data_IF_857597848670
#
_entry.id   IF_857597848670
#
_cell.length_a   1.000
_cell.length_b   1.000
_cell.length_c   1.000
_cell.angle_alpha   90.00
_cell.angle_beta   90.00
_cell.angle_gamma   90.00
#
_symmetry.space_group_name_H-M   'P 1'
#
loop_
_entity.id
_entity.type
_entity.pdbx_description
1 polymer ?
#
# COMPACT_ATOMS: atom_id res chain seq x y z
N UNK A 1 -71.92 -19.32 9.03
CA UNK A 1 -71.73 -19.30 7.99
C UNK A 1 -69.92 -18.27 7.88
N UNK A 2 -69.25 -18.84 7.95
CA UNK A 2 -67.99 -18.46 7.32
C UNK A 2 -66.63 -18.95 7.85
N UNK A 3 -66.15 -19.83 6.76
CA UNK A 3 -64.94 -20.70 6.97
C UNK A 3 -63.56 -19.97 7.30
N UNK A 4 -63.27 -20.42 8.01
CA UNK A 4 -61.73 -20.34 8.89
C UNK A 4 -60.80 -21.17 8.01
N UNK A 5 -59.87 -20.12 7.50
CA UNK A 5 -58.38 -20.76 6.72
C UNK A 5 -57.49 -21.15 7.62
N UNK A 6 -56.71 -21.98 7.00
CA UNK A 6 -55.90 -22.34 8.22
C UNK A 6 -54.74 -21.60 8.53
N UNK A 7 -54.31 -21.47 10.10
CA UNK A 7 -53.18 -20.25 10.78
C UNK A 7 -51.47 -20.82 9.81
N UNK A 8 -51.06 -19.86 10.03
CA UNK A 8 -49.26 -20.51 9.51
C UNK A 8 -49.06 -20.14 11.22
N UNK A 9 -47.77 -21.39 11.16
CA UNK A 9 -47.49 -21.51 12.50
C UNK A 9 -45.74 -20.68 12.03
N UNK A 10 -45.53 -19.87 13.26
CA UNK A 10 -44.36 -18.78 13.28
C UNK A 10 -43.15 -20.07 13.72
N UNK A 11 -42.50 -20.35 12.91
CA UNK A 11 -41.24 -20.91 13.40
C UNK A 11 -40.22 -20.22 14.71
N UNK A 12 -40.31 -20.14 15.88
CA UNK A 12 -39.04 -19.79 16.22
C UNK A 12 -37.82 -20.71 16.30
N UNK A 13 -37.35 -19.91 14.99
CA UNK A 13 -35.93 -20.51 14.82
C UNK A 13 -34.74 -19.88 15.86
N UNK A 14 -34.44 -20.55 16.59
CA UNK A 14 -33.23 -20.50 17.72
C UNK A 14 -31.96 -19.22 17.01
N UNK A 15 -31.96 -18.72 18.06
CA UNK A 15 -30.76 -17.90 17.43
C UNK A 15 -29.28 -18.32 17.73
N UNK A 16 -28.89 -18.70 16.43
CA UNK A 16 -27.19 -18.79 16.73
C UNK A 16 -26.27 -17.24 16.47
N UNK A 17 -26.64 -17.24 17.63
CA UNK A 17 -25.27 -16.24 18.18
C UNK A 17 -23.53 -16.62 17.18
N UNK A 18 -23.75 -16.02 15.81
CA UNK A 18 -23.02 -16.51 15.07
C UNK A 18 -21.57 -15.22 15.55
N UNK A 19 -20.56 -16.13 15.92
CA UNK A 19 -19.06 -15.64 16.42
C UNK A 19 -18.97 -14.48 15.34
N UNK A 20 -19.13 -13.48 14.94
CA UNK A 20 -18.17 -11.92 14.54
C UNK A 20 -16.85 -12.49 14.58
N UNK A 21 -16.09 -13.28 13.85
CA UNK A 21 -14.95 -13.86 13.14
C UNK A 21 -14.14 -11.79 13.57
N UNK A 22 -12.98 -11.76 13.84
CA UNK A 22 -12.63 -10.44 13.60
C UNK A 22 -12.68 -9.28 12.56
N UNK A 23 -12.97 -8.05 12.68
CA UNK A 23 -13.45 -7.38 11.66
C UNK A 23 -12.16 -6.84 10.94
N UNK A 24 -12.32 -7.77 9.29
CA UNK A 24 -10.85 -7.46 8.55
C UNK A 24 -10.86 -6.36 8.17
N UNK A 25 -9.81 -5.43 8.48
CA UNK A 25 -9.84 -4.44 8.09
C UNK A 25 -8.91 -4.47 6.39
N UNK A 26 -10.12 -3.87 5.55
CA UNK A 26 -9.61 -3.81 3.97
C UNK A 26 -8.25 -3.84 3.87
N UNK A 27 -7.34 -4.64 3.78
CA UNK A 27 -6.02 -4.79 3.13
C UNK A 27 -4.79 -5.23 4.11
N UNK A 28 -6.12 -5.61 5.34
CA UNK A 28 -4.86 -6.36 6.50
C UNK A 28 -4.90 -7.67 5.95
N UNK A 29 -3.40 -8.20 5.80
CA UNK A 29 -3.27 -9.94 5.96
C UNK A 29 -2.56 -10.50 7.02
N UNK A 30 -3.35 -11.01 8.27
CA UNK A 30 -3.09 -11.63 9.38
C UNK A 30 -2.24 -12.79 9.30
N UNK A 31 -2.30 -13.40 7.81
CA UNK A 31 -1.52 -14.43 7.70
C UNK A 31 -0.04 -13.95 7.76
N UNK A 32 0.52 -12.73 7.38
CA UNK A 32 1.63 -12.27 7.46
C UNK A 32 2.67 -11.77 8.69
N UNK A 33 3.99 -12.24 8.26
CA UNK A 33 4.39 -11.94 10.00
C UNK A 33 4.51 -10.44 9.91
N UNK A 34 4.24 -9.69 10.80
CA UNK A 34 4.05 -8.14 10.90
C UNK A 34 5.76 -7.41 11.09
N UNK A 35 6.58 -6.55 10.53
CA UNK A 35 7.25 -5.93 11.07
C UNK A 35 7.12 -4.99 12.16
N UNK A 36 8.21 -5.23 13.35
CA UNK A 36 8.10 -4.63 14.19
C UNK A 36 9.35 -3.69 14.96
N UNK A 37 9.33 -2.48 15.55
CA UNK A 37 10.88 -2.52 16.25
C UNK A 37 11.18 -0.83 15.85
N UNK A 38 11.75 -0.39 15.95
CA UNK A 38 12.53 1.19 15.54
C UNK A 38 12.38 2.63 16.25
N UNK A 39 12.71 3.76 15.85
CA UNK A 39 12.56 4.99 17.00
C UNK A 39 11.27 4.55 18.07
N UNK A 40 11.09 5.35 18.90
CA UNK A 40 10.31 5.70 19.85
C UNK A 40 9.58 6.82 19.38
N UNK A 41 8.51 6.72 19.41
CA UNK A 41 7.00 7.85 19.40
C UNK A 41 6.92 8.22 20.63
N UNK A 42 7.34 9.76 21.04
CA UNK A 42 7.22 10.12 22.06
C UNK A 42 6.29 11.03 21.62
N UNK A 43 4.90 11.24 22.43
CA UNK A 43 3.46 12.31 22.47
C UNK A 43 3.49 13.04 23.63
N UNK A 44 3.76 14.20 23.58
CA UNK A 44 4.37 14.82 24.84
C UNK A 44 2.44 15.95 24.87
N UNK A 45 2.22 15.05 26.15
CA UNK A 45 0.83 16.24 26.38
C UNK A 45 -0.37 16.47 25.39
N UNK A 46 -0.13 14.78 24.68
CA UNK A 46 -1.34 14.67 23.52
C UNK A 46 -2.58 15.27 23.97
N UNK A 47 -3.37 16.34 23.45
CA UNK A 47 -5.01 16.61 23.58
C UNK A 47 -5.90 15.91 23.34
N UNK A 48 -5.84 15.00 22.63
CA UNK A 48 -7.37 14.50 22.18
C UNK A 48 -6.96 12.56 22.37
N UNK A 49 -7.67 11.48 22.89
CA UNK A 49 -7.31 10.30 23.13
C UNK A 49 -7.40 9.85 21.49
N UNK A 50 -8.33 10.48 20.53
CA UNK A 50 -8.48 10.07 18.94
C UNK A 50 -7.25 10.40 18.51
N UNK A 51 -6.25 11.42 18.53
CA UNK A 51 -5.26 11.58 18.00
C UNK A 51 -4.18 10.39 18.53
N UNK A 52 -3.83 10.08 19.70
CA UNK A 52 -3.56 9.10 20.25
C UNK A 52 -3.67 7.74 19.66
N UNK A 53 -4.88 7.59 19.51
CA UNK A 53 -5.45 6.12 18.77
C UNK A 53 -4.91 5.94 17.37
N UNK A 54 -5.00 7.14 16.66
CA UNK A 54 -5.18 7.17 15.40
C UNK A 54 -3.36 7.31 15.02
N UNK A 55 -2.52 7.92 15.89
CA UNK A 55 -0.84 7.83 15.96
C UNK A 55 -0.39 6.36 16.30
N UNK A 56 -0.68 5.66 16.99
CA UNK A 56 -1.10 4.37 16.79
C UNK A 56 -0.97 3.27 15.83
N UNK A 57 -1.98 3.97 15.31
CA UNK A 57 -2.21 3.02 13.87
C UNK A 57 -1.24 3.41 12.57
N UNK A 58 -1.04 4.86 12.67
CA UNK A 58 0.13 5.77 11.75
C UNK A 58 1.70 4.38 12.14
N UNK A 59 1.56 4.00 13.81
CA UNK A 59 2.92 3.83 14.05
C UNK A 59 2.79 2.56 13.86
N UNK A 60 1.87 1.18 13.59
CA UNK A 60 1.45 0.05 13.40
C UNK A 60 1.81 -0.33 12.05
N UNK A 61 1.11 0.69 11.43
CA UNK A 61 1.41 0.80 9.65
C UNK A 61 2.82 0.63 9.27
N UNK A 62 3.59 0.86 9.88
CA UNK A 62 4.98 1.74 9.43
C UNK A 62 5.85 0.74 10.47
N UNK A 63 5.44 -0.04 10.76
CA UNK A 63 6.43 -1.16 11.48
C UNK A 63 6.90 -1.05 12.93
N UNK A 64 6.11 0.11 13.53
CA UNK A 64 6.52 0.89 14.67
C UNK A 64 5.62 0.55 15.85
N UNK A 65 6.73 0.17 17.12
CA UNK A 65 5.32 -0.40 18.16
C UNK A 65 5.58 0.20 19.91
N UNK A 66 7.45 1.02 19.84
CA UNK A 66 7.50 2.06 20.92
C UNK A 66 6.74 2.96 21.21
N UNK A 67 5.48 3.20 21.89
CA UNK A 67 4.84 4.34 21.94
C UNK A 67 4.93 4.96 23.62
N UNK A 68 4.90 6.06 23.59
CA UNK A 68 5.76 6.54 24.43
C UNK A 68 4.76 7.99 24.67
N UNK A 69 3.76 8.28 26.15
CA UNK A 69 3.16 8.72 26.41
C UNK A 69 3.48 9.81 27.65
N UNK A 70 3.68 11.16 27.55
CA UNK A 70 4.12 12.03 28.69
C UNK A 70 2.61 13.05 29.10
N UNK A 71 2.19 12.44 30.08
CA UNK A 71 0.96 13.58 30.37
C UNK A 71 -0.22 13.80 29.84
N UNK A 72 -0.52 12.37 28.88
CA UNK A 72 -1.74 12.91 27.90
C UNK A 72 -3.21 13.21 28.64
N UNK A 73 -4.16 14.20 28.04
CA UNK A 73 -4.78 15.46 29.07
C UNK A 73 -6.08 14.67 29.56
N UNK A 74 -6.09 13.85 28.80
CA UNK A 74 -7.55 12.98 28.90
C UNK A 74 -7.28 11.83 29.47
N UNK A 75 -6.43 11.80 29.87
CA UNK A 75 -5.62 10.42 31.00
C UNK A 75 -5.60 9.13 29.89
N UNK A 76 -4.88 8.04 30.95
CA UNK A 76 -4.75 7.10 30.23
C UNK A 76 -4.58 5.68 31.16
N UNK A 77 -5.60 4.46 30.80
CA UNK A 77 -5.89 4.22 29.06
C UNK A 77 -7.10 4.95 28.76
N UNK A 78 -7.21 5.04 27.56
CA UNK A 78 -8.26 6.29 27.25
C UNK A 78 -9.31 5.02 25.89
N UNK A 79 -10.45 5.06 26.33
CA UNK A 79 -11.62 4.40 25.35
C UNK A 79 -11.62 4.99 23.73
N UNK A 80 -11.45 6.65 23.84
CA UNK A 80 -11.09 7.17 22.56
C UNK A 80 -9.82 7.02 21.70
N UNK A 81 -9.22 6.50 22.29
CA UNK A 81 -7.42 6.42 21.52
C UNK A 81 -7.92 4.68 21.14
N UNK A 82 -8.56 3.77 22.19
CA UNK A 82 -9.17 2.20 21.31
C UNK A 82 -9.87 2.63 20.21
N UNK A 83 -10.58 3.28 20.08
CA UNK A 83 -11.88 3.65 19.03
C UNK A 83 -10.95 4.05 17.76
N UNK A 84 -9.97 5.06 18.09
CA UNK A 84 -9.54 5.41 16.67
C UNK A 84 -8.50 4.68 16.34
N UNK A 85 -7.87 3.78 17.33
CA UNK A 85 -7.24 2.87 17.01
C UNK A 85 -7.03 1.95 15.41
N UNK A 86 -8.30 1.34 15.89
CA UNK A 86 -8.45 0.32 14.64
C UNK A 86 -7.90 -0.53 13.75
N UNK A 87 -7.76 -1.43 15.04
CA UNK A 87 -6.75 -2.77 15.26
C UNK A 87 -5.30 -2.58 15.91
N UNK A 88 -4.96 -1.17 15.87
CA UNK A 88 -3.44 -0.84 16.79
C UNK A 88 -3.43 -1.35 18.04
N UNK A 89 -4.53 -2.04 18.62
CA UNK A 89 -4.68 -2.25 20.06
C UNK A 89 -3.09 -2.82 20.42
N UNK A 90 -2.66 -3.51 20.10
CA UNK A 90 -1.07 -3.71 19.92
C UNK A 90 -0.09 -3.01 20.66
N UNK A 91 -0.45 -1.77 19.89
CA UNK A 91 0.75 -0.57 20.26
C UNK A 91 0.01 0.03 20.80
N UNK A 92 -1.40 0.06 21.51
CA UNK A 92 -1.85 0.83 22.28
C UNK A 92 -1.36 -0.18 24.28
N UNK A 93 -1.97 -1.37 23.66
CA UNK A 93 -1.42 -2.32 24.77
C UNK A 93 0.08 -2.06 25.52
N UNK A 94 0.63 -1.90 24.41
CA UNK A 94 2.52 -1.71 24.46
C UNK A 94 2.77 -0.36 25.17
N UNK A 95 1.75 0.99 25.28
CA UNK A 95 2.18 2.34 25.19
C UNK A 95 2.36 2.47 27.06
N UNK A 96 3.66 2.95 26.84
CA UNK A 96 4.23 3.43 28.19
C UNK A 96 3.79 5.28 28.48
N UNK A 97 3.66 4.68 30.13
CA UNK A 97 2.91 5.91 30.49
C UNK A 97 4.76 6.77 31.16
N UNK A 98 4.46 8.37 31.43
CA UNK A 98 5.88 9.03 31.50
C UNK A 98 5.49 9.91 32.23
N UNK A 99 6.11 10.34 33.51
CA UNK A 99 5.93 11.95 34.06
C UNK A 99 6.49 13.48 33.79
N UNK A 100 7.28 12.97 32.58
CA UNK A 100 8.23 14.21 31.90
C UNK A 100 8.60 13.78 30.56
N UNK A 101 9.10 14.37 29.71
CA UNK A 101 9.83 14.60 28.79
C UNK A 101 11.08 14.23 28.93
N UNK A 102 11.77 14.46 29.84
CA UNK A 102 13.46 13.84 30.30
C UNK A 102 13.12 12.02 30.92
N UNK A 103 11.62 12.33 31.55
CA UNK A 103 11.47 10.34 31.86
C UNK A 103 11.44 9.35 30.53
N UNK A 104 10.93 10.29 29.63
CA UNK A 104 10.38 9.56 28.46
C UNK A 104 11.45 9.16 27.45
N UNK A 105 12.46 9.99 27.50
CA UNK A 105 14.06 10.17 26.92
C UNK A 105 14.86 9.28 27.35
N UNK A 106 15.07 9.35 28.31
CA UNK A 106 16.08 9.21 29.50
C UNK A 106 16.57 7.73 28.76
N UNK A 107 16.10 7.05 28.37
CA UNK A 107 16.77 5.70 27.50
C UNK A 107 17.52 5.67 26.29
N UNK A 108 17.22 6.96 25.27
CA UNK A 108 17.32 7.05 24.11
C UNK A 108 18.97 7.96 23.67
N UNK A 109 19.06 7.55 23.09
CA UNK A 109 20.62 8.00 22.88
C UNK A 109 20.54 9.02 21.85
N UNK A 110 19.85 8.80 20.78
CA UNK A 110 19.32 10.10 20.16
C UNK A 110 18.12 10.55 19.77
N UNK A 111 17.63 11.54 20.18
CA UNK A 111 16.44 12.35 19.94
C UNK A 111 15.87 13.37 18.95
N UNK A 112 15.06 13.21 18.22
CA UNK A 112 14.39 14.04 17.04
C UNK A 112 13.13 14.77 17.72
N UNK A 113 12.99 16.39 17.34
CA UNK A 113 12.47 17.05 17.70
C UNK A 113 11.53 17.19 16.83
N UNK A 114 9.98 17.28 16.56
CA UNK A 114 9.25 17.57 15.52
C UNK A 114 8.62 18.56 15.58
N UNK A 115 8.87 19.62 14.81
CA UNK A 115 8.53 21.55 14.83
C UNK A 115 8.25 21.47 13.84
N UNK A 116 7.01 22.56 13.51
CA UNK A 116 6.74 22.85 12.30
C UNK A 116 7.34 24.63 12.44
N UNK A 117 7.77 24.94 13.39
CA UNK A 117 7.95 26.34 14.04
C UNK A 117 9.60 27.03 13.97
N UNK A 118 9.83 27.63 13.37
CA UNK A 118 10.86 28.18 13.87
C UNK A 118 11.35 28.97 15.14
N UNK A 119 12.43 28.20 16.19
CA UNK A 119 12.60 28.30 17.55
C UNK A 119 13.71 29.59 17.71
N UNK A 120 14.48 29.93 16.85
CA UNK A 120 15.69 30.61 17.04
C UNK A 120 16.91 29.96 17.91
N UNK A 121 16.81 28.53 17.64
CA UNK A 121 17.81 27.98 18.24
C UNK A 121 18.71 27.47 17.47
N UNK A 122 20.06 27.32 17.64
CA UNK A 122 21.30 26.70 16.64
C UNK A 122 20.78 25.32 16.74
N UNK A 123 20.24 24.82 16.66
CA UNK A 123 20.37 23.21 16.72
C UNK A 123 20.20 23.01 14.93
N UNK A 124 21.05 21.76 15.11
CA UNK A 124 20.40 21.09 13.27
C UNK A 124 19.40 20.76 13.23
N UNK A 125 18.96 20.54 11.84
CA UNK A 125 18.01 20.73 10.87
C UNK A 125 17.60 19.72 9.87
N UNK A 126 16.58 18.77 9.93
CA UNK A 126 16.93 17.36 9.13
C UNK A 126 15.18 17.55 8.46
N UNK A 127 14.86 16.44 7.36
CA UNK A 127 13.82 16.51 6.52
C UNK A 127 13.23 14.68 7.47
N UNK A 128 12.38 14.33 7.38
CA UNK A 128 11.96 13.13 7.63
C UNK A 128 12.64 11.85 6.94
N UNK A 129 12.83 12.25 5.72
CA UNK A 129 13.67 11.38 4.89
C UNK A 129 15.30 11.10 5.66
N UNK A 130 15.87 12.25 5.93
CA UNK A 130 17.26 12.08 6.35
C UNK A 130 17.58 11.59 7.69
N UNK A 131 16.09 12.28 8.18
CA UNK A 131 16.20 11.64 10.43
C UNK A 131 15.80 9.88 10.17
N UNK A 132 15.13 9.75 9.32
CA UNK A 132 14.88 8.09 8.69
C UNK A 132 16.00 7.16 8.82
N UNK A 133 16.77 7.76 7.69
CA UNK A 133 18.38 7.11 7.00
C UNK A 133 19.30 7.22 8.10
N UNK A 134 19.55 8.25 8.96
CA UNK A 134 20.12 8.81 10.43
C UNK A 134 19.84 7.12 11.55
N UNK A 135 18.43 7.29 11.58
CA UNK A 135 18.24 6.46 12.37
C UNK A 135 17.80 4.93 12.34
N UNK A 136 18.36 4.40 10.92
CA UNK A 136 18.25 2.95 10.46
C UNK A 136 20.04 2.82 10.94
N UNK A 137 20.77 3.74 10.83
CA UNK A 137 22.13 3.85 11.10
C UNK A 137 22.12 3.41 12.41
N UNK A 138 21.84 4.13 13.15
CA UNK A 138 21.94 3.50 14.80
C UNK A 138 21.74 2.72 15.13
N UNK A 139 20.19 2.15 14.74
CA UNK A 139 19.43 1.11 15.32
C UNK A 139 20.49 -0.01 14.34
N UNK A 140 21.04 -0.02 13.61
CA UNK A 140 21.82 -0.98 13.55
C UNK A 140 23.29 -1.27 13.99
N UNK A 141 23.24 -0.15 14.83
CA UNK A 141 24.76 -0.17 15.68
C UNK A 141 24.25 -0.48 17.45
N UNK A 142 22.81 -0.62 17.10
CA UNK A 142 22.45 -1.06 18.68
C UNK A 142 21.73 0.37 19.85
N UNK A 143 22.23 1.36 18.71
CA UNK A 143 21.87 2.56 19.71
C UNK A 143 20.33 3.11 19.95
N UNK A 144 19.76 3.06 20.73
CA UNK A 144 18.30 3.95 20.88
C UNK A 144 17.67 5.31 20.61
N UNK A 145 16.77 5.42 19.66
CA UNK A 145 16.21 6.16 18.76
C UNK A 145 14.85 6.51 18.76
N UNK A 146 14.47 8.51 18.71
CA UNK A 146 13.03 8.52 19.24
C UNK A 146 12.97 9.85 18.42
N UNK A 147 11.39 10.03 18.37
CA UNK A 147 11.12 11.07 17.64
C UNK A 147 9.99 11.96 18.70
N UNK A 148 10.35 13.22 18.73
CA UNK A 148 9.18 13.79 19.93
C UNK A 148 8.29 14.75 19.29
N UNK A 149 6.96 14.26 19.49
CA UNK A 149 5.85 15.74 19.18
C UNK A 149 5.34 15.85 20.03
N UNK A 150 4.99 16.77 19.66
CA UNK A 150 3.92 18.18 20.79
C UNK A 150 2.62 17.58 20.95
N UNK A 151 2.22 18.64 21.73
CA UNK A 151 0.24 19.00 21.32
C UNK A 151 0.02 19.47 20.75
N UNK A 152 -0.80 19.50 20.54
CA UNK A 152 -1.84 19.14 18.80
C UNK A 152 -2.07 20.83 18.78
N UNK A 153 -2.36 22.12 19.72
CA UNK A 153 -2.38 23.28 19.31
C UNK A 153 -1.25 24.13 19.61
N UNK A 154 0.10 24.04 20.50
CA UNK A 154 0.60 24.30 20.58
C UNK A 154 2.57 23.99 20.15
N UNK A 155 2.30 22.98 19.91
CA UNK A 155 3.57 21.95 18.84
C UNK A 155 4.10 21.79 20.74
N UNK A 156 5.89 21.39 20.03
CA UNK A 156 6.76 21.97 21.75
C UNK A 156 7.19 23.03 21.98
N UNK A 157 7.55 22.70 23.50
CA UNK A 157 7.54 24.15 23.62
C UNK A 157 9.40 23.68 23.86
N UNK A 158 9.77 25.72 24.05
CA UNK A 158 11.19 25.41 24.28
C UNK A 158 12.50 24.40 24.66
N UNK A 159 11.65 24.16 26.04
CA UNK A 159 12.53 23.45 26.89
C UNK A 159 12.72 21.80 26.12
N UNK A 160 11.37 21.62 25.91
CA UNK A 160 11.47 20.21 25.12
C UNK A 160 12.20 20.08 23.78
N UNK A 161 12.76 21.35 23.23
CA UNK A 161 13.17 21.26 22.15
C UNK A 161 14.38 20.97 22.55
N UNK A 162 14.95 21.73 23.07
CA UNK A 162 16.32 21.57 23.59
C UNK A 162 16.91 20.57 24.65
N UNK A 163 16.03 19.24 25.02
CA UNK A 163 16.28 17.99 25.23
C UNK A 163 16.48 17.37 24.13
N UNK A 164 16.48 17.36 23.06
CA UNK A 164 16.38 16.76 21.62
C UNK A 164 17.63 17.43 20.95
N UNK A 165 18.45 16.55 20.34
CA UNK A 165 20.10 16.64 19.46
C UNK A 165 19.44 17.04 18.35
N UNK A 166 18.44 16.95 17.91
CA UNK A 166 18.21 17.42 15.89
C UNK A 166 16.97 17.80 16.20
N UNK A 167 16.38 18.77 15.05
CA UNK A 167 15.05 19.66 15.11
C UNK A 167 14.79 18.63 13.36
N UNK A 168 13.36 17.95 13.93
CA UNK A 168 12.85 17.18 12.44
C UNK A 168 11.22 18.57 12.09
N UNK A 169 11.76 18.91 10.65
CA UNK A 169 11.08 19.94 9.92
C UNK A 169 10.76 19.28 8.80
N UNK A 170 9.27 18.85 8.90
CA UNK A 170 8.54 18.43 7.44
C UNK A 170 8.22 19.27 6.74
N UNK A 171 9.10 19.38 5.07
CA UNK A 171 8.50 20.79 4.16
C UNK A 171 7.05 20.35 3.88
N UNK A 172 6.01 21.52 4.39
CA UNK A 172 5.07 21.43 3.68
C UNK A 172 4.75 23.29 2.76
N UNK A 173 3.55 23.29 2.87
CA UNK A 173 3.09 24.49 2.15
C UNK A 173 3.52 25.52 3.37
N UNK A 174 4.24 26.11 2.89
CA UNK A 174 4.33 27.49 3.89
C UNK A 174 3.47 28.58 4.22
N UNK A 175 2.22 28.48 3.84
CA UNK A 175 1.17 28.94 4.24
C UNK A 175 0.02 28.41 4.71
N UNK A 176 0.23 26.69 5.39
CA UNK A 176 -0.28 26.19 5.85
C UNK A 176 0.82 24.64 6.59
N UNK A 177 1.57 24.83 7.04
CA UNK A 177 2.54 23.81 7.67
C UNK A 177 2.10 23.33 8.84
N UNK A 178 0.80 23.54 9.43
CA UNK A 178 0.37 22.68 10.57
C UNK A 178 -0.02 21.24 9.95
N UNK A 179 0.18 20.49 10.87
CA UNK A 179 -0.18 18.92 10.35
C UNK A 179 -0.39 18.51 11.68
N UNK A 180 -1.79 17.66 11.62
CA UNK A 180 -2.75 17.04 12.30
C UNK A 180 -1.52 16.06 12.84
N UNK A 181 -1.43 15.68 14.49
CA UNK A 181 -0.56 14.86 15.26
C UNK A 181 -0.14 13.56 14.62
N UNK A 182 -1.29 12.61 14.43
CA UNK A 182 -1.21 11.56 13.88
C UNK A 182 -0.93 11.15 12.75
N UNK A 183 -0.76 12.75 11.79
CA UNK A 183 -0.35 12.70 10.55
C UNK A 183 1.23 13.14 10.26
N UNK A 184 1.51 14.25 11.22
CA UNK A 184 3.37 14.20 11.53
C UNK A 184 3.92 12.97 11.68
N UNK A 185 3.06 11.72 12.45
CA UNK A 185 3.87 10.72 12.81
C UNK A 185 3.89 9.95 11.94
N UNK A 186 2.85 9.63 10.81
CA UNK A 186 2.73 9.05 9.84
C UNK A 186 3.63 9.23 8.83
N UNK A 187 4.38 10.68 8.66
CA UNK A 187 5.14 10.94 7.38
C UNK A 187 6.59 10.55 8.48
N UNK A 188 6.92 10.81 9.27
CA UNK A 188 8.02 10.42 10.38
C UNK A 188 7.94 8.92 9.90
N UNK A 189 6.84 8.22 10.17
CA UNK A 189 6.76 6.10 9.98
C UNK A 189 6.77 5.55 8.37
N UNK A 190 6.05 6.49 8.17
CA UNK A 190 6.34 6.47 6.21
C UNK A 190 8.05 6.12 5.82
N UNK A 191 8.37 7.28 6.00
CA UNK A 191 10.29 7.32 5.68
C UNK A 191 10.67 6.68 6.08
N UNK A 192 10.68 6.55 7.58
CA UNK A 192 11.33 5.51 8.17
C UNK A 192 11.03 3.92 7.63
N UNK A 193 9.51 3.45 7.50
CA UNK A 193 9.55 2.49 6.73
C UNK A 193 10.30 2.01 5.28
N UNK A 194 10.35 2.99 4.27
CA UNK A 194 10.66 3.20 2.90
C UNK A 194 11.93 2.94 3.33
N UNK A 195 12.92 4.04 4.00
CA UNK A 195 14.52 3.71 4.29
C UNK A 195 14.49 1.98 4.38
N UNK A 196 13.87 1.33 5.17
CA UNK A 196 14.10 0.02 5.25
C UNK A 196 14.60 -0.65 3.63
N UNK A 197 13.12 -0.57 2.91
CA UNK A 197 12.91 -1.31 1.43
C UNK A 197 13.05 -0.50 0.49
N UNK A 198 13.65 -0.86 -0.48
CA UNK A 198 13.98 -0.36 -1.98
C UNK A 198 12.09 -0.74 -2.91
N UNK A 199 10.65 -0.39 -2.26
CA UNK A 199 10.02 -0.21 -3.20
C UNK A 199 9.51 -0.27 -4.30
N UNK A 200 9.43 -1.38 -4.84
CA UNK A 200 8.94 -1.45 -6.70
C UNK A 200 8.31 -0.22 -7.03
N UNK A 201 8.95 0.80 -7.36
CA UNK A 201 8.27 1.72 -7.86
C UNK A 201 7.36 1.60 -9.11
N UNK A 202 7.07 0.45 -9.34
CA UNK A 202 5.79 0.23 -10.10
C UNK A 202 6.08 -1.68 -10.25
N UNK A 203 4.22 -2.10 -9.95
CA UNK A 203 4.47 -3.77 -10.08
C UNK A 203 3.11 -4.26 -11.14
N UNK A 204 3.30 -4.86 -11.94
CA UNK A 204 2.39 -5.47 -12.63
C UNK A 204 1.60 -6.79 -12.06
N UNK A 205 0.46 -6.32 -11.42
CA UNK A 205 -0.32 -7.76 -11.04
C UNK A 205 -0.74 -8.83 -12.31
N UNK A 206 -0.08 -9.66 -12.48
CA UNK A 206 -0.62 -10.32 -13.67
C UNK A 206 -1.03 -12.11 -12.79
N UNK A 207 -1.77 -11.67 -11.63
CA UNK A 207 -2.31 -12.59 -10.73
C UNK A 207 -1.59 -14.11 -10.98
N UNK A 208 -2.12 -15.51 -11.60
CA UNK A 208 -1.23 -16.56 -11.95
C UNK A 208 -0.82 -16.93 -13.30
N UNK A 209 -0.70 -15.78 -14.31
CA UNK A 209 0.05 -15.70 -15.14
C UNK A 209 1.35 -15.37 -15.32
N UNK A 210 2.67 -15.71 -15.94
CA UNK A 210 3.97 -14.70 -16.35
C UNK A 210 3.74 -13.93 -17.75
N UNK A 211 4.48 -13.00 -17.48
CA UNK A 211 4.47 -12.35 -18.80
C UNK A 211 5.48 -13.02 -19.65
N UNK A 212 4.90 -13.07 -21.22
CA UNK A 212 4.98 -13.88 -22.20
C UNK A 212 6.51 -13.86 -22.89
N UNK A 213 7.05 -14.75 -23.10
CA UNK A 213 8.52 -14.84 -23.27
C UNK A 213 8.21 -14.37 -25.16
N UNK A 214 9.82 -14.09 -25.59
CA UNK A 214 9.96 -13.44 -27.06
C UNK A 214 9.14 -14.74 -28.08
N UNK A 215 8.92 -16.18 -27.99
CA UNK A 215 9.15 -17.08 -29.12
C UNK A 215 7.30 -17.00 -28.74
N UNK A 216 6.83 -16.68 -27.79
CA UNK A 216 5.19 -16.72 -27.79
C UNK A 216 4.25 -15.42 -28.39
N UNK A 217 5.22 -14.41 -28.52
CA UNK A 217 4.75 -13.35 -28.59
C UNK A 217 5.00 -13.23 -30.32
N UNK A 218 6.23 -13.48 -30.68
CA UNK A 218 6.38 -13.69 -32.42
C UNK A 218 5.44 -14.84 -32.84
N UNK A 219 4.99 -16.23 -32.45
CA UNK A 219 4.00 -16.86 -32.49
C UNK A 219 2.83 -16.16 -32.71
N UNK A 220 2.66 -15.68 -31.98
CA UNK A 220 1.06 -14.18 -32.20
C UNK A 220 1.04 -13.76 -33.03
N UNK A 221 2.43 -12.71 -33.27
CA UNK A 221 2.93 -12.02 -34.48
C UNK A 221 2.01 -12.69 -36.24
N UNK A 222 2.90 -14.07 -35.99
CA UNK A 222 2.71 -14.93 -37.25
C UNK A 222 1.43 -15.40 -37.59
N UNK A 223 0.17 -15.84 -36.48
CA UNK A 223 -0.95 -16.06 -36.19
C UNK A 223 -1.34 -15.35 -36.56
N UNK A 224 -1.31 -13.93 -36.26
CA UNK A 224 -1.94 -12.54 -36.38
C UNK A 224 -2.08 -12.11 -37.75
N UNK A 225 -0.49 -12.28 -38.29
CA UNK A 225 -0.29 -11.64 -39.67
C UNK A 225 -1.08 -12.06 -40.81
N UNK A 226 -0.66 -13.53 -40.78
CA UNK A 226 -1.16 -14.84 -41.57
C UNK A 226 -2.71 -14.07 -41.71
N UNK A 227 -4.17 -14.23 -40.68
CA UNK A 227 -4.65 -13.92 -40.79
C UNK A 227 -5.42 -12.80 -40.92
N UNK A 228 -4.55 -11.17 -40.79
CA UNK A 228 -4.51 -10.22 -41.30
C UNK A 228 -4.36 -10.00 -42.96
N UNK A 229 -3.69 -11.17 -43.30
CA UNK A 229 -3.40 -11.51 -44.87
C UNK A 229 -4.51 -11.77 -45.26
N UNK A 230 -4.98 -13.27 -45.18
CA UNK A 230 -6.61 -13.37 -45.30
C UNK A 230 -7.12 -13.00 -45.02
N UNK A 231 -7.56 -12.11 -44.28
CA UNK A 231 -9.20 -10.80 -44.32
C UNK A 231 -9.10 -10.01 -45.45
N UNK A 232 -7.64 -9.60 -46.15
CA UNK A 232 -7.36 -9.01 -47.01
C UNK A 232 -7.00 -7.57 -46.20
N UNK A 233 -6.90 -7.40 -45.06
CA UNK A 233 -6.56 -5.80 -44.52
C UNK A 233 -4.77 -5.57 -45.09
N UNK A 234 -3.99 -6.35 -45.05
CA UNK A 234 -2.52 -6.57 -45.13
C UNK A 234 -2.67 -6.46 -47.05
N UNK A 235 -3.22 -6.13 -47.50
CA UNK A 235 -3.54 -6.56 -49.32
C UNK A 235 -2.40 -5.70 -49.89
N UNK A 236 -1.99 -4.78 -49.66
CA UNK A 236 -1.41 -3.78 -50.29
C UNK A 236 0.39 -4.03 -49.81
N UNK A 237 0.80 -4.13 -50.85
CA UNK A 237 2.35 -5.15 -50.64
C UNK A 237 3.21 -4.05 -50.15
N UNK A 238 3.26 -2.42 -50.58
CA UNK A 238 4.45 -1.49 -50.21
C UNK A 238 4.15 -1.17 -48.83
N UNK A 239 2.66 -1.05 -48.73
CA UNK A 239 2.21 -0.66 -47.22
C UNK A 239 2.19 -1.64 -45.97
N UNK A 240 2.48 -2.65 -46.45
CA UNK A 240 2.57 -3.80 -45.39
C UNK A 240 3.62 -3.63 -44.64
N UNK A 241 5.28 -3.90 -45.14
CA UNK A 241 6.10 -3.63 -43.76
C UNK A 241 5.83 -2.44 -42.69
N UNK A 242 5.18 -1.73 -43.51
CA UNK A 242 5.08 -0.05 -42.24
C UNK A 242 3.88 -0.62 -40.98
N UNK A 243 2.91 -1.28 -41.42
CA UNK A 243 2.32 -1.59 -40.90
C UNK A 243 2.18 -2.93 -39.56
N UNK A 244 2.50 -3.79 -40.33
CA UNK A 244 3.46 -5.09 -39.52
C UNK A 244 4.43 -4.17 -38.56
N UNK A 245 5.05 -3.51 -38.79
CA UNK A 245 5.67 -2.97 -37.80
C UNK A 245 4.95 -2.13 -36.86
N UNK A 246 4.03 -1.23 -37.04
CA UNK A 246 3.09 -1.05 -36.01
C UNK A 246 2.54 -1.70 -35.36
N UNK A 247 2.10 -2.73 -35.85
CA UNK A 247 0.97 -4.09 -35.00
C UNK A 247 1.76 -4.45 -34.21
N UNK A 248 3.05 -5.14 -34.73
CA UNK A 248 4.00 -5.55 -33.76
C UNK A 248 4.36 -4.78 -32.51
N UNK A 249 4.52 -3.75 -32.85
CA UNK A 249 5.41 -2.22 -31.52
C UNK A 249 3.78 -2.24 -30.91
N UNK A 250 2.68 -2.16 -31.03
CA UNK A 250 1.12 -2.23 -30.00
C UNK A 250 1.39 -2.91 -29.37
N UNK A 251 1.32 -4.26 -29.52
CA UNK A 251 1.70 -5.60 -28.79
C UNK A 251 2.76 -5.64 -27.62
N UNK A 252 3.87 -4.78 -28.57
CA UNK A 252 5.53 -5.15 -27.25
C UNK A 252 5.58 -3.90 -26.30
N UNK A 253 4.44 -3.06 -26.93
CA UNK A 253 4.41 -2.41 -25.95
C UNK A 253 3.70 -2.28 -24.70
N UNK A 254 2.36 -3.28 -25.14
CA UNK A 254 1.48 -3.90 -24.01
C UNK A 254 2.24 -4.75 -23.19
N UNK A 255 3.17 -5.46 -23.07
CA UNK A 255 4.00 -6.41 -22.27
C UNK A 255 2.91 -7.55 -21.97
N UNK A 256 2.37 -8.02 -22.91
CA UNK A 256 1.68 -9.35 -22.84
C UNK A 256 1.73 -10.53 -21.97
N UNK A 257 0.75 -10.91 -21.29
CA UNK A 257 1.14 -12.15 -20.42
C UNK A 257 1.03 -13.11 -21.32
N UNK A 258 1.35 -14.36 -20.95
CA UNK A 258 0.99 -15.67 -21.75
C UNK A 258 -0.39 -16.13 -21.62
N UNK A 259 -1.36 -15.94 -20.58
CA UNK A 259 -2.99 -16.08 -21.12
C UNK A 259 -3.11 -14.83 -21.70
N UNK A 260 -2.72 -13.84 -21.73
CA UNK A 260 -3.28 -12.92 -22.50
C UNK A 260 -3.46 -13.34 -24.07
N UNK A 261 -1.66 -13.62 -24.60
CA UNK A 261 -1.33 -13.51 -25.63
C UNK A 261 -2.77 -15.23 -26.02
N UNK A 262 -2.72 -16.05 -25.07
CA UNK A 262 -3.35 -17.49 -25.27
C UNK A 262 -5.48 -17.02 -25.66
N UNK A 263 -5.36 -16.00 -24.93
CA UNK A 263 -6.91 -15.02 -25.59
C UNK A 263 -6.96 -14.67 -26.79
N UNK A 264 -6.16 -13.78 -27.28
CA UNK A 264 -5.46 -13.33 -28.08
C UNK A 264 -5.68 -14.27 -29.39
N UNK A 265 -5.08 -15.19 -29.71
CA UNK A 265 -4.87 -16.15 -30.24
C UNK A 265 -6.31 -17.19 -30.30
N UNK A 266 -7.13 -16.96 -29.42
CA UNK A 266 -8.59 -17.32 -29.97
C UNK A 266 -9.24 -16.99 -30.41
N UNK A 267 -9.38 -15.68 -30.19
CA UNK A 267 -10.39 -14.10 -30.63
C UNK A 267 -9.44 -14.54 -32.39
N UNK A 268 -8.33 -14.28 -32.88
CA UNK A 268 -8.08 -14.48 -34.06
C UNK A 268 -8.79 -15.66 -34.75
N UNK A 269 -8.84 -16.48 -34.11
CA UNK A 269 -9.03 -18.12 -34.63
C UNK A 269 -10.94 -17.85 -34.77
N UNK A 270 -11.25 -17.45 -33.91
CA UNK A 270 -12.81 -17.41 -33.38
C UNK A 270 -13.32 -15.89 -34.73
N UNK A 271 -12.51 -15.35 -35.40
CA UNK A 271 -12.73 -13.82 -36.37
C UNK A 271 -12.70 -14.79 -37.60
N UNK A 272 -11.75 -15.85 -37.93
CA UNK A 272 -11.38 -16.48 -39.27
C UNK A 272 -12.23 -17.32 -39.47
N UNK A 273 -13.53 -17.79 -38.22
CA UNK A 273 -14.22 -18.75 -39.04
C UNK A 273 -13.17 -20.05 -39.12
N UNK A 274 -14.73 -21.40 -39.40
CA UNK A 274 -13.80 -22.69 -39.62
C UNK A 274 -13.43 -22.66 -40.63
N UNK A 275 -11.83 -23.00 -40.89
CA UNK A 275 -11.15 -23.06 -42.63
C UNK A 275 -12.68 -23.69 -43.12
N UNK A 276 -12.83 -23.31 -44.04
CA UNK A 276 -13.49 -24.23 -45.57
C UNK A 276 -12.15 -24.84 -45.74
N UNK A 277 -12.52 -26.30 -45.84
CA UNK A 277 -11.63 -27.52 -45.87
C UNK A 277 -11.50 -27.33 -47.58
N UNK A 278 -10.03 -27.72 -47.92
CA UNK A 278 -10.37 -27.49 -49.40
C UNK A 278 -11.03 -28.17 -50.02
N UNK A 279 -11.63 -28.19 -51.02
CA UNK A 279 -12.46 -29.80 -51.78
C UNK A 279 -10.95 -30.09 -52.65
N UNK A 280 -10.86 -31.45 -52.30
CA UNK A 280 -9.92 -32.23 -52.59
C UNK A 280 -10.26 -32.29 -54.39
N UNK A 281 -9.08 -31.77 -55.10
CA UNK A 281 -8.84 -31.43 -56.54
C UNK A 281 -9.38 -32.70 -57.69
N UNK A 282 -10.63 -32.98 -58.34
CA UNK A 282 -10.74 -33.82 -58.77
C UNK A 282 -9.83 -34.57 -59.64
N UNK A 283 -9.19 -36.35 -59.80
CA UNK A 283 -8.91 -36.65 -60.65
C UNK A 283 -8.93 -35.96 -61.90
N UNK A 284 -7.62 -36.15 -62.52
CA UNK A 284 -7.44 -35.73 -64.02
C UNK A 284 -8.11 -36.76 -65.15
N UNK A 285 -9.16 -35.73 -65.85
CA UNK A 285 -10.31 -37.09 -67.13
C UNK A 285 -9.18 -38.15 -67.40
N UNK A 286 -9.27 -39.15 -67.42
CA UNK A 286 -8.55 -39.94 -68.29
C UNK A 286 -8.97 -39.62 -69.46
N UNK A 287 -7.97 -39.61 -70.73
CA UNK A 287 -7.99 -39.72 -71.87
C UNK A 287 -8.18 -40.57 -72.67
N UNK A 288 -9.64 -40.87 -72.96
CA UNK A 288 -9.60 -42.30 -74.13
C UNK A 288 -9.45 -41.62 -75.40
N UNK A 289 -8.60 -41.97 -75.99
CA UNK A 289 -8.23 -42.04 -77.58
C UNK A 289 -7.79 -43.45 -77.53
#
# INVERSE_FOLDING_TARGET
MAEMGPGLRRDDGDGAAGLRGPLTVAGTDHSRAGVTGGPAIVLAEPQLGENIGTAARAMLNCGLDDLRLVRPRDGWPNDRAVAAASGADGVLAGARLFPSVEAAIGDLVHVYASTARDRYMVKREVTPRRAAEEMRGFTAEGEACGVLFGPERTGLVNEHIALADTVLTVPLNPAFSSLNLAQAVLVVGYEWFTARTEPHAESLHTGHSRPANKAELLRFFEHFEEALVDSGFLRHSDKRPSMTRNLRNLFQRALCTEQELRTLHGVVTAFMGPRKRAEPHPPPEADNS
#
